data_IF_375798673479
#
_entry.id   IF_375798673479
#
_cell.length_a   1.000
_cell.length_b   1.000
_cell.length_c   1.000
_cell.angle_alpha   90.00
_cell.angle_beta   90.00
_cell.angle_gamma   90.00
#
_symmetry.space_group_name_H-M   'P 1'
#
loop_
_entity.id
_entity.type
_entity.pdbx_description
1 polymer ?
#
# COMPACT_ATOMS: atom_id res chain seq x y z
N UNK A 1 12.27 -14.02 -12.10
CA UNK A 1 11.49 -12.88 -12.45
C UNK A 1 11.43 -11.61 -11.35
N UNK A 2 10.76 -12.29 -10.19
CA UNK A 2 10.40 -11.37 -9.11
C UNK A 2 11.52 -11.00 -8.61
N UNK A 3 12.26 -11.69 -7.94
CA UNK A 3 14.29 -11.32 -7.42
C UNK A 3 14.66 -10.15 -8.32
N UNK A 4 14.11 -9.66 -9.25
CA UNK A 4 15.12 -8.73 -9.99
C UNK A 4 13.87 -7.72 -10.35
N UNK A 5 12.69 -7.69 -9.93
CA UNK A 5 12.21 -6.25 -9.66
C UNK A 5 12.49 -5.82 -8.35
N UNK A 6 12.73 -3.92 -8.80
CA UNK A 6 12.87 -3.60 -7.67
C UNK A 6 11.27 -3.11 -6.56
N UNK A 7 12.20 -2.95 -5.77
CA UNK A 7 10.80 -2.35 -4.22
C UNK A 7 11.71 -1.25 -3.69
N UNK A 8 10.53 -0.80 -3.00
CA UNK A 8 11.26 0.60 -1.86
C UNK A 8 11.95 -0.04 -1.03
N UNK A 9 13.38 0.95 -0.63
CA UNK A 9 14.32 0.61 0.19
C UNK A 9 13.44 -0.46 1.32
N UNK A 10 14.35 -0.93 2.01
CA UNK A 10 14.25 -1.85 3.87
C UNK A 10 14.69 -0.39 4.56
N UNK A 11 13.77 -0.55 5.96
CA UNK A 11 13.41 0.50 6.80
C UNK A 11 13.69 1.92 6.21
N UNK A 12 12.76 1.88 5.22
CA UNK A 12 12.01 3.41 4.95
C UNK A 12 10.86 3.74 5.37
N UNK A 13 9.93 3.07 6.36
CA UNK A 13 8.77 3.20 6.40
C UNK A 13 7.71 2.90 5.85
N UNK A 14 7.72 3.04 4.79
CA UNK A 14 6.62 2.49 3.41
C UNK A 14 6.32 1.49 3.92
N UNK A 15 6.67 0.38 4.59
CA UNK A 15 5.70 -0.64 4.43
C UNK A 15 5.84 -1.53 6.06
N UNK A 16 5.47 0.26 6.63
CA UNK A 16 4.69 -0.14 8.10
C UNK A 16 3.85 -0.88 8.46
N UNK A 17 3.44 -1.76 9.14
CA UNK A 17 1.80 -1.75 9.63
C UNK A 17 0.98 -0.99 10.15
N UNK A 18 0.04 -0.53 10.03
CA UNK A 18 -0.64 0.11 11.13
C UNK A 18 -1.89 -1.00 11.72
N UNK A 19 -1.89 -0.44 13.09
CA UNK A 19 -3.00 -1.84 13.81
C UNK A 19 -3.98 -0.84 14.72
N UNK A 20 -4.60 -0.92 14.21
CA UNK A 20 -6.00 -0.44 14.74
C UNK A 20 -6.46 -1.53 15.72
N UNK A 21 -7.22 -0.96 17.19
CA UNK A 21 -7.49 -1.69 18.19
C UNK A 21 -7.86 -1.24 19.20
N UNK A 22 -9.31 -1.83 19.57
CA UNK A 22 -10.12 -1.32 20.37
C UNK A 22 -9.82 -0.30 21.67
N UNK A 23 -9.87 0.75 22.18
CA UNK A 23 -9.58 1.28 23.07
C UNK A 23 -8.30 2.40 22.23
N UNK A 24 -8.25 2.30 21.49
CA UNK A 24 -6.83 2.88 20.54
C UNK A 24 -7.54 4.91 20.40
N UNK A 25 -6.88 5.49 20.36
CA UNK A 25 -7.40 7.16 20.31
C UNK A 25 -6.52 7.56 19.18
N UNK A 26 -7.21 7.52 18.04
CA UNK A 26 -6.70 7.96 16.33
C UNK A 26 -7.41 8.74 15.89
N UNK A 27 -6.95 10.43 15.35
CA UNK A 27 -7.62 10.76 14.90
C UNK A 27 -8.39 10.42 13.45
N UNK A 28 -9.93 10.52 13.71
CA UNK A 28 -10.99 9.60 12.97
C UNK A 28 -10.44 9.99 11.62
N UNK A 29 -10.24 11.50 11.65
CA UNK A 29 -9.68 12.35 9.81
C UNK A 29 -8.77 11.80 9.40
N UNK A 30 -7.64 11.31 10.15
CA UNK A 30 -5.95 11.05 9.42
C UNK A 30 -6.02 9.35 8.91
N UNK A 31 -7.25 8.54 9.35
CA UNK A 31 -7.81 7.05 9.27
C UNK A 31 -7.80 7.09 7.45
N UNK A 32 -8.30 7.63 6.62
CA UNK A 32 -8.43 8.08 5.30
C UNK A 32 -6.92 8.39 4.69
N UNK A 33 -6.86 9.39 5.43
CA UNK A 33 -5.05 9.60 4.61
C UNK A 33 -4.37 8.51 4.56
N UNK A 34 -4.33 8.23 5.66
CA UNK A 34 -3.43 7.09 5.76
C UNK A 34 -3.62 5.35 4.83
N UNK A 35 -4.82 5.32 4.81
CA UNK A 35 -5.40 4.15 4.03
C UNK A 35 -4.75 4.49 2.71
N UNK A 36 -4.92 5.71 1.91
CA UNK A 36 -4.72 6.03 0.78
C UNK A 36 -3.00 6.25 0.96
N UNK A 37 -2.40 6.56 1.80
CA UNK A 37 -0.67 6.63 2.04
C UNK A 37 -0.23 5.05 2.16
N UNK A 38 -0.93 4.69 2.24
CA UNK A 38 -0.60 2.56 2.34
C UNK A 38 -1.11 2.22 0.90
N UNK A 39 -1.84 2.85 0.30
CA UNK A 39 -2.13 2.18 -1.18
C UNK A 39 -3.54 1.72 -1.67
N UNK A 40 -4.27 1.78 -0.58
CA UNK A 40 -5.02 2.10 -0.87
C UNK A 40 -6.36 2.45 -1.54
N UNK A 41 -7.61 1.50 -2.05
CA UNK A 41 -8.11 2.76 -2.81
C UNK A 41 -9.75 3.11 -2.08
N UNK A 42 -10.23 4.34 -2.01
CA UNK A 42 -11.74 4.71 -1.62
C UNK A 42 -12.86 4.17 -2.54
N UNK A 43 -13.79 3.08 -2.31
CA UNK A 43 -14.54 2.96 -3.26
C UNK A 43 -15.72 3.48 -3.53
N UNK A 44 -15.82 4.41 -2.15
CA UNK A 44 -16.89 5.46 -2.32
C UNK A 44 -18.59 4.72 -1.66
N UNK A 45 -19.62 5.41 -1.77
CA UNK A 45 -21.10 4.87 -1.43
C UNK A 45 -21.98 4.03 -2.09
N UNK A 46 -21.16 4.05 -3.50
CA UNK A 46 -21.93 3.43 -4.58
C UNK A 46 -21.22 1.57 -4.78
N UNK A 47 -20.11 1.55 -4.00
CA UNK A 47 -19.78 0.10 -4.11
C UNK A 47 -19.30 -0.54 -2.56
N UNK A 48 -19.57 -1.61 -2.38
CA UNK A 48 -19.19 -2.43 -1.41
C UNK A 48 -17.94 -3.05 -1.07
N UNK A 49 -16.92 -2.42 0.28
CA UNK A 49 -16.02 -3.05 0.14
C UNK A 49 -15.53 -4.64 0.27
N UNK A 50 -15.26 -4.95 -1.15
CA UNK A 50 -15.54 -6.37 -1.23
C UNK A 50 -14.22 -6.73 -2.16
N UNK A 51 -13.08 -6.09 -2.18
CA UNK A 51 -11.71 -6.45 -2.79
C UNK A 51 -10.49 -6.39 -1.55
N UNK A 52 -9.55 -6.67 -1.67
CA UNK A 52 -8.18 -6.55 -0.46
C UNK A 52 -7.77 -5.34 -1.24
N UNK A 53 -7.32 -4.53 -0.05
CA UNK A 53 -6.59 -3.08 -0.73
C UNK A 53 -7.79 -1.99 -1.28
N UNK A 54 -9.20 -2.36 -0.55
CA UNK A 54 -10.16 -1.17 -0.73
C UNK A 54 -10.76 -0.76 0.54
N UNK A 55 -11.07 0.18 0.59
CA UNK A 55 -11.74 0.83 1.83
C UNK A 55 -13.29 1.81 1.80
N UNK A 56 -13.77 2.18 2.75
CA UNK A 56 -14.44 3.18 2.36
C UNK A 56 -15.04 3.65 4.18
N UNK A 57 -15.54 4.95 3.96
CA UNK A 57 -15.78 6.16 5.40
C UNK A 57 -17.21 5.88 5.22
N UNK A 58 -17.58 5.58 6.19
CA UNK A 58 -19.28 5.73 6.70
C UNK A 58 -19.63 6.12 7.72
N UNK A 59 -19.90 7.82 7.56
CA UNK A 59 -20.31 8.37 9.14
C UNK A 59 -19.12 8.47 9.97
N UNK A 60 -19.20 7.29 11.41
CA UNK A 60 -18.62 7.30 12.32
C UNK A 60 -17.64 6.06 12.09
N UNK A 61 -17.07 5.26 10.91
CA UNK A 61 -16.85 3.83 11.03
C UNK A 61 -15.97 3.85 9.17
N UNK A 62 -15.14 3.14 9.61
CA UNK A 62 -14.24 2.83 8.09
C UNK A 62 -14.30 1.43 7.66
N UNK A 63 -15.08 1.41 6.75
CA UNK A 63 -14.74 -0.09 6.22
C UNK A 63 -13.55 -0.80 5.57
N UNK A 64 -12.63 -1.44 6.19
CA UNK A 64 -11.38 -1.98 5.09
C UNK A 64 -10.68 -3.32 5.14
N UNK A 65 -10.88 -2.99 3.98
CA UNK A 65 -10.77 -4.66 3.31
C UNK A 65 -8.63 -4.93 3.11
N UNK A 66 -7.96 -5.13 4.62
CA UNK A 66 -6.51 -5.48 4.78
C UNK A 66 -6.18 -6.27 3.28
N UNK A 67 -4.92 -5.99 2.87
CA UNK A 67 -4.25 -6.76 1.71
C UNK A 67 -4.49 -7.96 2.02
N UNK A 68 -4.12 -8.59 3.28
CA UNK A 68 -3.12 -9.54 3.53
C UNK A 68 -4.38 -10.42 4.22
N UNK A 69 -6.08 -10.05 4.49
CA UNK A 69 -7.20 -10.61 4.75
C UNK A 69 -7.73 -11.38 3.95
N UNK A 70 -8.68 -12.15 4.49
CA UNK A 70 -9.73 -12.72 3.74
C UNK A 70 -11.28 -12.22 3.82
N UNK A 71 -10.94 -11.46 4.44
CA UNK A 71 -12.46 -10.84 4.68
C UNK A 71 -12.43 -9.24 5.05
N UNK A 72 -13.09 -8.24 4.70
CA UNK A 72 -13.27 -7.15 5.27
C UNK A 72 -13.43 -6.92 6.66
N UNK A 73 -13.30 -5.93 7.26
CA UNK A 73 -13.31 -5.16 8.95
C UNK A 73 -13.99 -3.76 8.65
N UNK A 74 -15.27 -4.03 9.86
CA UNK A 74 -15.41 -2.57 9.93
C UNK A 74 -14.73 -1.75 11.11
N UNK A 75 -14.19 -0.75 11.56
CA UNK A 75 -13.70 0.16 12.45
C UNK A 75 -14.68 0.91 12.99
N UNK A 76 -15.15 0.63 13.98
CA UNK A 76 -16.55 1.95 14.37
C UNK A 76 -15.74 2.83 15.37
N UNK A 77 -16.02 4.22 15.47
CA UNK A 77 -15.30 5.21 16.13
C UNK A 77 -16.54 5.86 16.74
N UNK A 78 -15.50 6.21 18.18
CA UNK A 78 -16.34 7.09 19.00
C UNK A 78 -15.75 8.57 19.24
N UNK A 79 -16.13 9.49 18.27
CA UNK A 79 -14.84 10.55 18.18
C UNK A 79 -13.48 10.15 18.00
N UNK A 80 -12.68 10.73 18.23
CA UNK A 80 -11.40 9.82 17.79
C UNK A 80 -10.91 8.41 18.20
N UNK A 81 -11.70 8.03 19.61
CA UNK A 81 -11.75 6.48 20.43
C UNK A 81 -12.29 5.55 19.10
N UNK A 82 -11.55 4.13 19.27
CA UNK A 82 -11.94 2.84 18.53
C UNK A 82 -12.92 2.13 19.14
N UNK A 83 -14.03 2.27 19.51
CA UNK A 83 -14.75 1.59 20.26
C UNK A 83 -15.04 -0.05 19.71
N UNK A 84 -15.12 -0.19 18.78
CA UNK A 84 -15.18 -1.73 18.08
C UNK A 84 -14.32 -1.58 16.43
N UNK A 85 -13.79 -3.10 16.34
CA UNK A 85 -13.32 -3.35 15.09
C UNK A 85 -14.51 -4.87 14.90
N UNK A 86 -14.95 -5.28 14.06
CA UNK A 86 -16.13 -6.25 13.61
C UNK A 86 -15.63 -6.53 12.05
N UNK A 87 -15.27 -7.95 11.84
CA UNK A 87 -15.36 -8.55 10.83
C UNK A 87 -16.40 -8.74 9.74
N UNK A 88 -16.57 -8.48 8.65
CA UNK A 88 -17.90 -8.35 7.34
C UNK A 88 -17.40 -9.92 6.52
N UNK A 89 -18.80 -9.89 6.10
CA UNK A 89 -19.02 -10.78 4.86
C UNK A 89 -18.93 -9.61 3.79
N UNK A 90 -17.90 -10.01 2.68
CA UNK A 90 -17.48 -9.60 1.68
C UNK A 90 -18.60 -9.30 0.59
N UNK A 91 -19.36 -9.93 0.68
CA UNK A 91 -20.67 -10.36 -0.55
C UNK A 91 -21.99 -9.23 0.22
N UNK A 92 -22.30 -8.95 1.85
CA UNK A 92 -23.03 -8.74 2.07
C UNK A 92 -22.67 -7.37 2.79
N UNK A 93 -21.26 -7.03 3.05
CA UNK A 93 -21.61 -5.85 3.90
C UNK A 93 -21.74 -5.83 5.43
N UNK A 94 -22.40 -7.26 5.53
CA UNK A 94 -22.63 -7.43 7.18
C UNK A 94 -21.74 -7.43 8.13
N UNK A 95 -21.76 -7.31 9.75
CA UNK A 95 -20.83 -7.52 10.26
C UNK A 95 -21.41 -9.14 10.89
N UNK A 96 -20.24 -10.00 11.57
CA UNK A 96 -20.14 -11.53 11.47
C UNK A 96 -19.48 -11.98 12.81
N UNK A 97 -18.62 -11.25 13.82
CA UNK A 97 -18.04 -10.95 14.91
C UNK A 97 -16.98 -9.74 15.68
N UNK A 98 -16.74 -10.19 16.77
CA UNK A 98 -15.81 -8.91 16.88
C UNK A 98 -14.66 -9.49 17.07
N UNK A 99 -13.67 -8.08 16.84
CA UNK A 99 -12.16 -8.75 16.74
C UNK A 99 -11.52 -7.67 17.79
N UNK A 100 -10.60 -7.80 18.91
CA UNK A 100 -9.95 -6.96 19.62
C UNK A 100 -9.05 -5.90 18.80
N UNK A 101 -8.24 -6.09 17.40
CA UNK A 101 -7.31 -5.58 16.92
C UNK A 101 -7.62 -5.58 14.93
N UNK A 102 -7.10 -5.13 13.90
CA UNK A 102 -7.13 -5.21 13.07
C UNK A 102 -5.52 -4.72 12.40
N UNK A 103 -4.67 -5.69 12.07
CA UNK A 103 -3.49 -5.02 11.56
C UNK A 103 -3.82 -4.70 9.99
N UNK A 104 -3.42 -3.51 9.48
CA UNK A 104 -3.40 -2.72 8.03
C UNK A 104 -2.02 -2.72 7.35
N UNK A 105 -1.76 -3.57 6.32
CA UNK A 105 -0.31 -3.57 5.60
C UNK A 105 -0.37 -2.59 4.22
N UNK A 106 0.42 -1.90 3.48
CA UNK A 106 0.48 -1.45 2.23
C UNK A 106 -0.04 -2.86 1.49
N UNK A 107 -0.77 -2.14 0.95
CA UNK A 107 -1.18 -2.75 -0.56
C UNK A 107 -0.65 -2.70 -1.85
N UNK A 108 0.36 -1.46 -1.75
CA UNK A 108 1.37 -1.27 -3.04
C UNK A 108 2.38 -0.88 -2.34
N UNK A 109 3.76 -1.42 -3.58
CA UNK A 109 4.87 -0.83 -3.51
C UNK A 109 5.05 0.67 -3.96
N UNK A 110 4.04 1.42 -4.47
CA UNK A 110 3.99 2.71 -4.27
C UNK A 110 2.89 3.68 -3.55
N UNK A 111 3.61 4.18 -2.84
CA UNK A 111 2.96 5.28 -1.97
C UNK A 111 2.50 6.82 -2.08
N UNK A 112 1.60 7.12 -2.34
CA UNK A 112 1.95 8.63 -3.23
C UNK A 112 1.18 9.47 -1.99
N UNK A 113 2.18 9.57 -0.93
CA UNK A 113 2.02 10.89 0.28
C UNK A 113 2.66 11.66 -0.42
N UNK A 114 2.38 13.24 -0.17
CA UNK A 114 3.09 14.36 0.23
C UNK A 114 4.39 14.65 0.02
N UNK A 115 5.09 13.67 0.74
CA UNK A 115 6.40 13.47 1.07
C UNK A 115 6.71 12.74 -0.35
N UNK A 116 6.55 11.51 -0.60
CA UNK A 116 6.68 10.69 -1.91
C UNK A 116 6.89 11.64 -3.42
N UNK A 117 5.91 12.18 -3.36
CA UNK A 117 5.12 13.24 -4.60
C UNK A 117 6.02 14.36 -5.01
N UNK A 118 6.30 15.40 -3.52
CA UNK A 118 7.39 16.21 -3.76
C UNK A 118 8.81 15.72 -3.69
N UNK A 119 9.42 14.38 -3.78
CA UNK A 119 10.62 13.95 -3.93
C UNK A 119 10.74 13.23 -5.60
N UNK A 120 9.55 12.84 -5.81
CA UNK A 120 9.54 12.43 -7.58
C UNK A 120 9.35 13.60 -8.05
N UNK A 121 8.31 14.75 -7.63
CA UNK A 121 8.93 16.01 -8.91
C UNK A 121 10.10 16.72 -8.90
N UNK A 122 10.87 16.68 -7.73
CA UNK A 122 11.95 17.51 -7.61
C UNK A 122 13.47 16.37 -8.35
N UNK A 123 12.98 15.00 -8.59
CA UNK A 123 13.82 14.29 -8.82
C UNK A 123 13.71 14.65 -10.40
N UNK A 124 12.39 14.32 -10.88
CA UNK A 124 12.08 14.14 -12.39
C UNK A 124 12.17 15.97 -12.67
N UNK A 125 12.25 16.59 -12.46
CA UNK A 125 11.69 18.19 -13.07
C UNK A 125 12.71 18.02 -13.94
N UNK A 126 13.55 18.24 -14.47
CA UNK A 126 14.59 18.51 -15.45
C UNK A 126 14.31 17.81 -16.38
N UNK A 127 13.77 15.85 -15.82
CA UNK A 127 13.91 15.09 -17.39
C UNK A 127 12.06 15.50 -17.83
N UNK A 128 11.50 16.13 -16.94
CA UNK A 128 9.85 16.26 -17.31
C UNK A 128 9.98 17.41 -18.55
N UNK A 129 10.66 18.26 -18.23
CA UNK A 129 10.86 19.31 -18.72
C UNK A 129 11.06 19.02 -20.33
N UNK A 130 12.18 17.99 -20.72
CA UNK A 130 12.39 17.39 -22.32
C UNK A 130 11.78 16.61 -22.65
N UNK A 131 11.22 15.56 -21.69
CA UNK A 131 10.34 13.67 -22.34
C UNK A 131 9.12 14.38 -21.70
N UNK A 132 7.92 14.55 -22.57
CA UNK A 132 6.95 14.43 -22.30
C UNK A 132 5.68 13.54 -21.83
N UNK A 133 6.40 12.06 -22.26
CA UNK A 133 6.12 10.80 -21.46
C UNK A 133 6.48 11.20 -19.78
N UNK A 134 7.90 11.55 -19.69
CA UNK A 134 7.90 11.74 -18.15
C UNK A 134 7.48 13.02 -17.65
N UNK A 135 6.83 13.90 -18.23
CA UNK A 135 5.83 14.91 -18.01
C UNK A 135 4.05 14.29 -17.29
N UNK A 136 3.76 13.38 -18.56
CA UNK A 136 2.57 13.11 -18.37
C UNK A 136 2.56 11.94 -17.20
N UNK A 137 3.91 11.26 -17.08
CA UNK A 137 3.99 10.30 -15.98
C UNK A 137 3.81 11.01 -14.87
N UNK A 138 4.98 11.94 -14.60
CA UNK A 138 4.91 13.26 -13.27
C UNK A 138 3.42 13.89 -12.90
N UNK A 139 2.58 14.24 -14.13
CA UNK A 139 1.24 14.37 -13.58
C UNK A 139 0.23 13.23 -13.27
N UNK A 140 0.38 11.85 -13.80
CA UNK A 140 -0.11 10.89 -12.83
C UNK A 140 0.75 10.73 -12.47
N UNK A 141 1.46 10.63 -11.56
CA UNK A 141 2.51 10.44 -9.76
C UNK A 141 1.30 11.45 -8.97
N UNK A 142 1.07 13.35 -9.42
CA UNK A 142 0.88 13.98 -8.35
C UNK A 142 -0.65 13.69 -8.47
N UNK A 143 -1.53 13.20 -9.41
CA UNK A 143 -3.26 12.37 -9.35
C UNK A 143 -3.14 11.67 -9.05
N UNK A 144 -2.19 11.54 -7.80
CA UNK A 144 -2.20 9.76 -7.31
C UNK A 144 -2.53 8.22 -8.16
N UNK A 145 -2.57 8.55 -9.15
CA UNK A 145 -3.17 7.55 -9.87
C UNK A 145 -2.02 6.04 -10.10
N UNK A 146 -2.75 5.05 -9.35
CA UNK A 146 -1.79 4.04 -9.61
C UNK A 146 -1.93 3.15 -11.02
N UNK A 147 -0.56 3.79 -11.39
CA UNK A 147 -1.05 2.82 -13.06
C UNK A 147 1.13 2.04 -12.67
N UNK A 148 0.60 0.83 -13.31
CA UNK A 148 1.90 -0.18 -12.94
C UNK A 148 3.00 0.60 -14.10
N UNK A 149 2.74 1.00 -15.13
CA UNK A 149 3.76 1.87 -15.65
C UNK A 149 4.75 2.52 -14.56
N UNK A 150 4.29 3.10 -13.65
CA UNK A 150 5.01 3.97 -12.99
C UNK A 150 5.98 3.58 -12.05
N UNK A 151 6.09 2.14 -11.99
CA UNK A 151 7.09 1.49 -10.84
C UNK A 151 8.43 2.12 -11.67
N UNK A 152 8.81 2.38 -12.51
CA UNK A 152 10.07 2.87 -13.33
C UNK A 152 10.63 4.03 -12.29
N UNK A 153 9.44 4.42 -11.56
CA UNK A 153 9.89 5.92 -10.74
C UNK A 153 9.85 5.37 -9.57
N UNK A 154 9.73 4.18 -9.20
CA UNK A 154 10.19 4.12 -7.41
C UNK A 154 11.54 4.62 -6.69
N UNK A 155 12.64 4.71 -7.54
CA UNK A 155 13.99 5.54 -6.87
C UNK A 155 13.64 6.83 -6.85
N UNK A 156 12.75 7.67 -7.97
CA UNK A 156 12.31 8.69 -7.79
C UNK A 156 11.38 8.94 -6.13
N UNK A 157 10.55 8.18 -6.27
CA UNK A 157 9.83 8.85 -5.00
C UNK A 157 10.11 7.98 -3.74
N UNK A 158 11.38 7.65 -3.92
CA UNK A 158 12.20 6.89 -2.18
C UNK A 158 13.30 7.39 -1.81
N UNK A 159 13.87 7.64 -3.11
CA UNK A 159 15.33 8.22 -3.08
C UNK A 159 16.07 6.84 -3.54
N UNK A 160 15.84 6.03 -3.90
CA UNK A 160 16.01 4.47 -3.87
C UNK A 160 15.64 3.77 -4.27
N UNK A 161 16.20 2.57 -4.73
CA UNK A 161 15.31 1.46 -4.97
C UNK A 161 16.22 -0.15 -3.96
N UNK A 162 15.79 -1.44 -3.79
CA UNK A 162 16.26 -2.27 -3.13
C UNK A 162 15.79 -3.14 -4.27
N UNK A 163 16.35 -4.89 -3.86
CA UNK A 163 15.99 -6.06 -3.86
C UNK A 163 15.06 -6.68 -3.35
N UNK A 164 14.32 -7.36 -3.10
CA UNK A 164 13.71 -7.81 -2.80
C UNK A 164 13.93 -8.70 -1.39
N UNK A 165 15.40 -9.32 -1.86
CA UNK A 165 16.10 -9.76 -0.97
C UNK A 165 17.02 -8.80 0.11
N UNK A 166 17.62 -7.81 0.00
CA UNK A 166 17.50 -6.71 1.01
C UNK A 166 16.58 -6.77 2.15
N UNK A 167 14.96 -7.19 1.82
CA UNK A 167 13.80 -7.07 3.11
C UNK A 167 14.06 -8.41 3.45
N UNK A 168 14.79 -9.49 3.66
CA UNK A 168 14.76 -10.51 4.15
C UNK A 168 15.60 -10.64 5.39
N UNK A 169 15.13 -10.74 6.75
CA UNK A 169 15.51 -10.53 7.74
C UNK A 169 16.80 -11.18 8.43
N UNK A 170 17.88 -10.62 9.08
CA UNK A 170 19.28 -10.62 9.22
C UNK A 170 19.15 -12.44 9.64
N UNK A 171 19.96 -13.69 9.57
CA UNK A 171 19.97 -14.83 9.92
C UNK A 171 18.69 -16.07 9.48
N UNK A 172 18.14 -15.24 8.08
CA UNK A 172 16.78 -16.12 7.56
C UNK A 172 17.57 -16.72 6.30
N UNK A 173 17.27 -18.56 6.56
CA UNK A 173 17.64 -19.44 5.62
C UNK A 173 16.79 -19.06 4.18
N UNK A 174 17.87 -18.91 3.34
CA UNK A 174 17.72 -18.92 1.67
C UNK A 174 17.81 -19.56 1.00
N UNK A 175 16.75 -20.87 0.83
CA UNK A 175 16.86 -21.75 0.10
C UNK A 175 16.77 -21.50 -1.47
N UNK A 176 17.47 -22.09 -2.53
CA UNK A 176 17.23 -21.50 -3.93
C UNK A 176 16.71 -23.12 -4.15
N UNK A 177 15.71 -23.46 -4.56
CA UNK A 177 15.32 -24.38 -5.60
C UNK A 177 15.91 -24.57 -7.00
N UNK A 178 16.29 -25.43 -7.83
CA UNK A 178 16.58 -25.51 -9.30
C UNK A 178 17.27 -24.23 -9.79
N UNK A 179 18.55 -24.44 -9.12
CA UNK A 179 19.22 -22.77 -8.70
C UNK A 179 19.88 -22.59 -10.60
N UNK A 180 20.18 -23.71 -10.96
CA UNK A 180 19.89 -23.71 -12.93
C UNK A 180 18.96 -22.92 -13.68
N UNK A 181 17.53 -23.63 -13.31
CA UNK A 181 16.45 -22.79 -13.66
C UNK A 181 16.07 -21.31 -13.56
N UNK A 182 16.48 -20.97 -12.03
CA UNK A 182 16.86 -19.90 -11.83
C UNK A 182 17.65 -19.05 -12.33
N UNK A 183 18.69 -19.17 -12.71
CA UNK A 183 19.56 -18.67 -13.38
C UNK A 183 19.26 -18.26 -15.28
N UNK A 184 17.96 -19.25 -15.62
CA UNK A 184 18.56 -18.95 -17.00
C UNK A 184 17.16 -18.30 -17.26
N UNK A 185 16.16 -18.50 -16.06
CA UNK A 185 15.24 -17.26 -16.11
C UNK A 185 15.65 -16.22 -15.85
N UNK A 186 16.40 -15.64 -14.87
CA UNK A 186 16.85 -14.42 -14.77
C UNK A 186 17.54 -14.03 -15.88
N UNK A 187 18.37 -14.68 -16.99
CA UNK A 187 18.99 -13.83 -17.82
C UNK A 187 17.99 -14.13 -19.09
N UNK A 188 16.80 -14.57 -18.91
CA UNK A 188 15.93 -14.42 -20.45
C UNK A 188 14.98 -12.74 -19.56
N UNK A 189 15.06 -12.61 -18.30
CA UNK A 189 14.20 -11.80 -18.34
C UNK A 189 14.72 -10.24 -18.21
N UNK A 190 16.13 -10.19 -18.65
CA UNK A 190 17.49 -9.12 -18.81
C UNK A 190 17.24 -8.40 -19.98
#
# INVERSE_FOLDING_TARGET
PALLRRVPPAGSGYFASSTFSVGDEVPFEDVAPLLVGMGYTDVGDAEDVAAPGTFHVHGDSVDVFPAQATSPVRIEFFGDEIDRVRRMVPSTGQTIGELDSVDVVPCREMAFTNETIARAEKALYNRAQNDAKVAADLEAIQARSAQPSLEKYLPALYGGSASPIEHISKGALVVLAEPRALFDDCQRAM
#
